data_IF_630116103444
#
_entry.id   IF_630116103444
#
_cell.length_a   1.000
_cell.length_b   1.000
_cell.length_c   1.000
_cell.angle_alpha   90.00
_cell.angle_beta   90.00
_cell.angle_gamma   90.00
#
_symmetry.space_group_name_H-M   'P 1'
#
loop_
_entity.id
_entity.type
_entity.pdbx_description
1 polymer ?
#
# COMPACT_ATOMS: atom_id res chain seq x y z
N UNK A 1 -6.23 -2.44 36.75
CA UNK A 1 -4.86 -3.47 36.04
C UNK A 1 -5.28 -3.42 34.31
N UNK A 2 -5.09 -2.66 34.13
CA UNK A 2 -5.07 -2.75 32.44
C UNK A 2 -4.24 -3.17 31.94
N UNK A 3 -4.06 -3.80 30.99
CA UNK A 3 -3.42 -4.55 30.43
C UNK A 3 -2.36 -3.66 29.53
N UNK A 4 -1.42 -3.55 29.89
CA UNK A 4 -0.22 -2.93 28.69
C UNK A 4 -0.60 -3.76 27.63
N UNK A 5 -0.76 -3.52 26.58
CA UNK A 5 -0.74 -4.41 25.37
C UNK A 5 0.51 -4.83 24.92
N UNK A 6 1.52 -5.58 24.94
CA UNK A 6 2.58 -6.08 24.59
C UNK A 6 2.65 -4.82 23.67
N UNK A 7 3.91 -4.57 22.99
CA UNK A 7 4.40 -3.61 22.20
C UNK A 7 4.72 -4.65 21.06
N UNK A 8 4.26 -4.75 20.01
CA UNK A 8 4.50 -5.52 18.58
C UNK A 8 5.25 -5.02 17.91
N UNK A 9 6.40 -5.87 18.12
CA UNK A 9 7.60 -5.32 17.65
C UNK A 9 7.94 -5.80 16.54
N UNK A 10 7.19 -6.70 15.63
CA UNK A 10 7.35 -7.57 14.61
C UNK A 10 6.19 -7.30 13.25
N UNK A 11 5.33 -7.47 13.24
CA UNK A 11 4.03 -7.37 11.85
C UNK A 11 4.55 -7.89 10.83
N UNK A 12 3.96 -9.02 10.53
CA UNK A 12 3.68 -10.07 9.60
C UNK A 12 2.62 -9.85 8.28
N UNK A 13 3.11 -9.32 7.17
CA UNK A 13 1.84 -8.93 6.41
C UNK A 13 1.88 -10.24 5.08
N UNK A 14 0.75 -11.00 4.80
CA UNK A 14 0.59 -11.80 3.65
C UNK A 14 0.15 -10.98 2.27
N UNK A 15 0.64 -10.50 1.45
CA UNK A 15 -0.04 -10.37 0.46
C UNK A 15 1.14 -8.96 0.25
N UNK A 16 1.81 -8.95 -0.64
CA UNK A 16 2.37 -7.11 -1.55
C UNK A 16 1.67 -6.56 -2.40
N UNK A 17 -0.19 -7.16 -2.18
CA UNK A 17 -0.84 -5.72 -3.00
C UNK A 17 -1.26 -4.45 -2.73
N UNK A 18 -1.89 -3.85 -3.83
CA UNK A 18 -1.68 -2.76 -2.52
C UNK A 18 -2.41 -2.44 -1.47
N UNK A 19 -2.96 -3.37 -1.03
CA UNK A 19 -3.37 -3.11 0.61
C UNK A 19 -2.69 -3.64 1.51
N UNK A 20 -1.71 -4.64 1.01
CA UNK A 20 -0.47 -4.89 2.01
C UNK A 20 0.62 -4.14 2.30
N UNK A 21 0.70 -3.58 0.95
CA UNK A 21 1.47 -2.21 0.66
C UNK A 21 1.26 -1.09 2.15
N UNK A 22 -0.15 -0.46 1.66
CA UNK A 22 -0.77 0.49 2.71
C UNK A 22 -0.59 0.35 4.01
N UNK A 23 -1.49 -1.17 4.24
CA UNK A 23 -0.98 -1.46 5.70
C UNK A 23 0.35 -1.52 6.55
N UNK A 24 1.50 -1.81 5.32
CA UNK A 24 2.94 -1.88 5.24
C UNK A 24 3.42 -0.58 5.85
N UNK A 25 2.86 0.29 5.25
CA UNK A 25 3.12 2.32 5.22
C UNK A 25 2.14 1.90 6.29
N UNK A 26 1.35 1.91 7.29
CA UNK A 26 0.43 2.66 8.53
C UNK A 26 1.35 1.89 9.25
N UNK A 27 2.05 0.80 8.98
CA UNK A 27 2.48 0.22 10.50
C UNK A 27 4.29 0.48 10.64
N UNK A 28 4.69 1.11 9.62
CA UNK A 28 6.37 1.53 9.53
C UNK A 28 6.20 2.28 10.74
N UNK A 29 5.79 3.37 11.25
CA UNK A 29 6.01 4.46 12.17
C UNK A 29 5.94 3.77 13.72
N UNK A 30 5.23 2.38 13.64
CA UNK A 30 4.75 1.90 15.04
C UNK A 30 4.76 1.07 15.45
N UNK A 31 5.76 0.09 14.86
CA UNK A 31 6.58 -1.08 14.74
C UNK A 31 7.87 -1.16 14.26
N UNK A 32 8.56 -1.65 14.96
CA UNK A 32 9.82 -1.84 14.64
C UNK A 32 10.69 -2.99 13.24
N UNK A 33 9.48 -3.16 12.78
CA UNK A 33 9.79 -4.15 11.57
C UNK A 33 8.66 -4.36 11.11
N UNK A 34 8.40 -4.54 9.90
CA UNK A 34 7.60 -4.93 9.03
C UNK A 34 7.86 -6.08 7.60
N UNK A 35 7.52 -7.17 7.97
CA UNK A 35 8.14 -7.84 6.85
C UNK A 35 7.05 -8.53 6.01
N UNK A 36 6.67 -8.24 4.70
CA UNK A 36 5.43 -8.48 3.83
C UNK A 36 6.27 -10.15 3.19
N UNK A 37 4.87 -10.98 3.04
CA UNK A 37 5.36 -12.08 2.29
C UNK A 37 4.37 -12.48 1.12
N UNK A 38 4.77 -12.39 -0.37
CA UNK A 38 4.47 -12.76 -1.20
C UNK A 38 4.14 -14.08 -2.00
N UNK A 39 3.13 -14.46 -2.47
CA UNK A 39 3.56 -15.99 -3.36
C UNK A 39 4.70 -15.80 -4.41
N UNK A 40 4.04 -14.65 -5.04
CA UNK A 40 4.56 -14.21 -6.33
C UNK A 40 5.97 -13.52 -6.15
N UNK A 41 7.04 -13.36 -7.26
CA UNK A 41 8.37 -12.71 -7.19
C UNK A 41 8.14 -11.07 -7.13
N UNK A 42 8.23 -10.43 -6.61
CA UNK A 42 8.53 -8.58 -6.85
C UNK A 42 9.46 -8.31 -7.95
N UNK A 43 8.88 -7.85 -8.77
CA UNK A 43 9.49 -7.44 -9.74
C UNK A 43 10.31 -6.22 -9.06
N UNK A 44 11.37 -5.76 -10.17
CA UNK A 44 11.76 -4.41 -9.82
C UNK A 44 11.31 -3.26 -10.56
N UNK A 45 10.33 -3.66 -11.56
CA UNK A 45 9.47 -2.60 -12.13
C UNK A 45 8.37 -2.97 -12.20
N UNK A 46 6.77 -1.98 -12.59
CA UNK A 46 5.66 -2.26 -12.53
C UNK A 46 5.39 -3.05 -13.73
N UNK A 47 4.55 -4.62 -13.41
CA UNK A 47 4.29 -5.07 -13.88
C UNK A 47 3.19 -6.21 -13.11
N UNK A 48 2.77 -6.39 -14.38
CA UNK A 48 1.48 -7.89 -14.03
C UNK A 48 1.54 -9.04 -12.77
N UNK A 49 1.43 -9.09 -12.10
CA UNK A 49 1.62 -10.57 -11.33
C UNK A 49 0.57 -11.45 -11.14
N UNK A 50 0.75 -12.66 -11.15
CA UNK A 50 -0.40 -14.13 -10.88
C UNK A 50 -1.23 -13.65 -9.82
N UNK A 51 -0.70 -13.28 -8.64
CA UNK A 51 -1.34 -12.95 -7.26
C UNK A 51 -1.83 -12.37 -7.35
N UNK A 52 -2.06 -10.65 -8.12
CA UNK A 52 -2.40 -9.56 -8.14
C UNK A 52 -4.21 -9.88 -9.37
N UNK A 53 -5.03 -11.00 -8.83
CA UNK A 53 -6.36 -10.74 -9.79
C UNK A 53 -6.68 -9.60 -10.82
N UNK A 54 -7.00 -8.84 -10.13
CA UNK A 54 -7.48 -7.64 -10.54
C UNK A 54 -6.43 -6.25 -10.78
N UNK A 55 -4.87 -6.56 -11.16
CA UNK A 55 -3.77 -5.75 -11.32
C UNK A 55 -3.99 -5.28 -12.82
N UNK A 56 -4.60 -6.15 -13.63
CA UNK A 56 -4.56 -5.26 -15.03
C UNK A 56 -6.31 -4.41 -15.07
N UNK A 57 -6.83 -4.32 -13.89
CA UNK A 57 -8.02 -3.99 -13.81
C UNK A 57 -7.85 -1.99 -13.48
N UNK A 58 -8.32 -1.15 -14.31
CA UNK A 58 -8.50 0.34 -13.93
C UNK A 58 -8.80 0.45 -12.45
N UNK A 59 -7.51 0.89 -11.43
CA UNK A 59 -8.24 1.78 -10.16
C UNK A 59 -8.51 2.65 -10.25
N UNK A 60 -9.79 3.40 -9.76
CA UNK A 60 -10.45 4.75 -9.35
C UNK A 60 -10.43 4.67 -8.25
N UNK A 61 -9.47 5.61 -7.75
CA UNK A 61 -9.54 5.88 -6.27
C UNK A 61 -10.48 7.23 -5.85
N UNK A 62 -11.44 6.62 -4.97
CA UNK A 62 -12.01 7.81 -4.74
C UNK A 62 -11.37 9.18 -3.80
N UNK A 63 -12.17 10.51 -3.75
CA UNK A 63 -11.19 11.61 -3.94
C UNK A 63 -10.68 11.48 -2.08
N UNK A 64 -11.05 11.35 -1.29
CA UNK A 64 -10.93 11.05 0.08
C UNK A 64 -9.40 9.66 0.56
N UNK A 65 -9.84 8.47 -0.81
CA UNK A 65 -8.81 7.48 -0.92
C UNK A 65 -7.51 8.59 -0.72
N UNK A 66 -7.63 9.00 -2.08
CA UNK A 66 -6.02 9.77 -3.01
C UNK A 66 -5.81 11.12 -1.50
N UNK A 67 -6.21 11.37 -1.32
CA UNK A 67 -5.88 12.35 0.42
C UNK A 67 -5.47 11.41 1.30
N UNK A 68 -5.82 10.73 1.33
CA UNK A 68 -5.17 9.74 2.89
C UNK A 68 -3.92 9.14 2.39
N UNK A 69 -3.67 8.27 0.98
CA UNK A 69 -2.69 7.71 0.52
C UNK A 69 -1.66 8.99 0.63
N UNK A 70 -2.07 9.87 0.13
CA UNK A 70 -0.64 10.88 0.06
C UNK A 70 -0.07 11.73 1.37
N UNK A 71 -1.12 11.61 2.34
CA UNK A 71 -1.02 11.78 3.70
C UNK A 71 -0.29 10.27 4.31
N UNK A 72 -0.67 9.71 3.90
CA UNK A 72 0.48 8.13 4.81
C UNK A 72 1.80 8.05 3.94
N UNK A 73 1.78 8.51 2.34
CA UNK A 73 3.11 8.30 1.57
C UNK A 73 3.51 9.30 0.78
N UNK A 74 3.68 10.67 1.58
CA UNK A 74 4.10 12.29 0.98
C UNK A 74 4.44 11.62 -0.25
N UNK A 75 4.28 12.42 -1.39
CA UNK A 75 4.57 12.59 -2.70
C UNK A 75 4.08 11.13 -3.38
N UNK A 76 3.26 10.65 -3.07
CA UNK A 76 2.76 8.91 -3.84
C UNK A 76 1.76 9.83 -5.03
N UNK A 77 1.46 10.64 -4.95
CA UNK A 77 0.25 10.98 -5.94
C UNK A 77 1.39 11.46 -7.09
N UNK A 78 2.30 12.10 -6.91
CA UNK A 78 3.20 12.46 -7.45
C UNK A 78 3.86 11.30 -8.62
N UNK A 79 4.42 10.19 -7.96
CA UNK A 79 5.05 9.62 -8.49
C UNK A 79 4.23 8.67 -9.11
N UNK A 80 2.71 8.55 -8.73
CA UNK A 80 2.20 7.79 -9.63
C UNK A 80 1.74 8.39 -10.58
N UNK A 81 1.44 10.23 -11.03
CA UNK A 81 1.34 10.69 -12.19
C UNK A 81 2.63 10.57 -13.00
N UNK A 82 3.47 10.66 -12.50
CA UNK A 82 4.65 10.24 -13.24
C UNK A 82 4.97 9.23 -14.31
N UNK A 83 4.41 8.43 -13.31
CA UNK A 83 4.25 6.62 -14.11
C UNK A 83 3.07 7.01 -14.90
N UNK A 84 2.17 7.48 -15.03
CA UNK A 84 1.14 7.11 -15.76
C UNK A 84 -0.51 7.22 -15.30
N UNK A 85 -0.81 7.75 -14.34
CA UNK A 85 -1.47 7.89 -13.58
C UNK A 85 -2.24 9.25 -13.78
N UNK A 86 -3.75 9.22 -13.98
CA UNK A 86 -4.63 9.91 -14.46
C UNK A 86 -5.35 10.77 -13.58
N UNK A 87 -5.54 12.02 -13.31
CA UNK A 87 -6.64 12.79 -12.15
C UNK A 87 -7.79 12.52 -12.99
N UNK A 88 -8.61 11.85 -12.48
CA UNK A 88 -10.05 11.47 -12.74
C UNK A 88 -10.78 13.23 -12.04
N UNK A 89 -11.28 14.21 -12.54
CA UNK A 89 -12.28 14.63 -12.45
C UNK A 89 -13.69 14.13 -12.59
N UNK A 90 -14.70 14.08 -11.76
CA UNK A 90 -15.77 13.87 -11.98
C UNK A 90 -16.41 15.14 -11.72
N UNK A 91 -17.10 14.85 -12.42
CA UNK A 91 -18.42 16.25 -13.18
C UNK A 91 -19.51 16.88 -11.76
#
# INVERSE_FOLDING_TARGET
>A
MQANPEKIDHVIIVGAGMAGLLAAASLSDVTKKVSLIDKDSIPDSPQFRPGVAQGAHVHTLLGYGVEAMEKLIPGLMSDLYSEGAVKIRRN
#
